data_IF_421411612371
#
_entry.id   IF_421411612371
#
_cell.length_a   1.000
_cell.length_b   1.000
_cell.length_c   1.000
_cell.angle_alpha   90.00
_cell.angle_beta   90.00
_cell.angle_gamma   90.00
#
_symmetry.space_group_name_H-M   'P 1'
#
loop_
_entity.id
_entity.type
_entity.pdbx_description
1 polymer ?
#
# COMPACT_ATOMS: atom_id res chain seq x y z
N UNK A 1 -13.69 -23.45 10.67
CA UNK A 1 -13.12 -22.08 10.25
C UNK A 1 -11.21 -22.47 10.09
N UNK A 2 -11.08 -22.50 8.83
CA UNK A 2 -9.47 -22.64 9.12
C UNK A 2 -8.79 -22.00 9.82
N UNK A 3 -7.66 -22.44 10.44
CA UNK A 3 -7.25 -21.49 11.66
C UNK A 3 -5.33 -20.67 11.11
N UNK A 4 -5.54 -21.07 9.89
CA UNK A 4 -4.02 -20.69 9.04
C UNK A 4 -5.39 -20.29 7.66
N UNK A 5 -4.03 -19.43 6.86
CA UNK A 5 -4.20 -19.03 5.93
C UNK A 5 -2.86 -18.58 4.66
N UNK A 6 -2.89 -18.86 3.56
CA UNK A 6 -1.49 -18.50 3.21
C UNK A 6 -2.05 -17.55 2.35
N UNK A 7 -1.03 -16.52 2.50
CA UNK A 7 -0.98 -15.19 1.25
C UNK A 7 -0.61 -15.48 -0.02
N UNK A 8 -1.63 -15.61 -0.70
CA UNK A 8 -1.52 -15.60 -2.11
C UNK A 8 -3.20 -15.35 -2.78
N UNK A 9 -2.56 -14.62 -4.10
CA UNK A 9 -3.85 -13.83 -4.90
C UNK A 9 -4.03 -14.93 -5.40
N UNK A 10 -3.47 -15.91 -6.08
CA UNK A 10 -4.33 -17.01 -7.03
C UNK A 10 -5.92 -17.71 -6.51
N UNK A 11 -6.70 -17.18 -7.80
CA UNK A 11 -7.61 -17.48 -7.83
C UNK A 11 -8.44 -16.50 -7.13
N UNK A 12 -7.80 -15.41 -6.72
CA UNK A 12 -8.54 -14.40 -6.25
C UNK A 12 -8.76 -13.31 -6.75
N UNK A 13 -10.18 -12.39 -7.36
CA UNK A 13 -10.20 -10.98 -8.02
C UNK A 13 -9.41 -9.67 -7.50
N UNK A 14 -9.04 -9.11 -7.53
CA UNK A 14 -8.51 -7.81 -7.05
C UNK A 14 -9.80 -6.94 -7.28
N UNK A 15 -9.89 -5.83 -5.73
CA UNK A 15 -10.24 -4.76 -6.14
C UNK A 15 -9.87 -3.85 -6.54
N UNK A 16 -10.35 -2.83 -7.50
CA UNK A 16 -9.83 -1.97 -8.59
C UNK A 16 -10.33 -0.42 -8.02
N UNK A 17 -8.64 0.26 -7.75
CA UNK A 17 -8.74 1.36 -7.30
C UNK A 17 -7.81 2.60 -8.39
N UNK A 18 -7.98 3.45 -7.19
CA UNK A 18 -7.26 4.66 -8.40
C UNK A 18 -7.07 5.63 -6.54
N UNK A 19 -6.04 6.57 -6.81
CA UNK A 19 -5.74 7.57 -6.14
C UNK A 19 -7.11 8.68 -6.33
N UNK A 20 -7.74 9.35 -5.17
CA UNK A 20 -8.57 10.56 -4.92
C UNK A 20 -8.16 11.24 -5.73
N UNK A 21 -8.88 11.90 -6.58
CA UNK A 21 -8.87 13.12 -7.97
C UNK A 21 -7.83 14.36 -7.05
N UNK A 22 -8.09 15.01 -6.08
CA UNK A 22 -8.09 16.03 -5.54
C UNK A 22 -6.21 15.57 -4.86
N UNK A 23 -6.33 14.40 -4.79
CA UNK A 23 -5.01 13.69 -3.98
C UNK A 23 -3.94 13.41 -5.68
N UNK A 24 -4.48 13.37 -6.38
CA UNK A 24 -3.26 13.22 -7.70
C UNK A 24 -2.37 14.24 -7.82
N UNK A 25 -1.43 13.59 -7.84
CA UNK A 25 0.03 14.77 -8.26
C UNK A 25 0.65 14.82 -9.62
N UNK A 26 0.82 13.46 -10.28
CA UNK A 26 0.89 13.00 -11.86
C UNK A 26 0.63 11.63 -11.81
N UNK A 27 0.45 11.30 -13.79
CA UNK A 27 0.29 10.42 -13.85
C UNK A 27 -1.43 9.69 -14.18
N UNK A 28 -1.58 8.69 -14.04
CA UNK A 28 -2.85 7.84 -13.96
C UNK A 28 -2.63 6.52 -13.35
N UNK A 29 -2.32 6.51 -11.84
CA UNK A 29 -2.00 5.01 -11.27
C UNK A 29 -3.11 4.73 -11.04
N UNK A 30 -3.01 2.86 -11.43
CA UNK A 30 -4.05 2.10 -10.93
C UNK A 30 -3.75 1.74 -9.75
N UNK A 31 -4.40 1.05 -8.97
CA UNK A 31 -4.38 -0.31 -7.82
C UNK A 31 -5.10 -1.47 -7.95
N UNK A 32 -4.61 -2.25 -7.76
CA UNK A 32 -5.00 -3.61 -7.32
C UNK A 32 -5.02 -4.39 -6.02
N UNK A 33 -6.06 -4.20 -5.02
CA UNK A 33 -5.92 -4.70 -3.28
C UNK A 33 -6.44 -5.63 -3.51
N UNK A 34 -5.87 -7.29 -2.92
CA UNK A 34 -6.06 -8.61 -2.75
C UNK A 34 -6.33 -8.31 -0.78
N UNK A 35 -7.26 -8.09 -0.94
CA UNK A 35 -7.87 -8.23 0.78
C UNK A 35 -8.00 -9.47 1.24
N UNK A 36 -7.17 -10.09 1.90
CA UNK A 36 -7.22 -11.89 1.89
C UNK A 36 -7.37 -11.84 3.30
N UNK A 37 -7.10 -11.23 4.32
CA UNK A 37 -7.88 -11.85 5.77
C UNK A 37 -8.45 -10.23 6.25
N UNK A 38 -9.79 -10.43 7.37
CA UNK A 38 -10.07 -9.53 7.81
C UNK A 38 -10.79 -10.01 9.68
N UNK A 39 -10.10 -9.61 10.37
CA UNK A 39 -10.18 -10.21 11.34
C UNK A 39 -10.97 -8.98 12.15
N UNK A 40 -11.85 -8.67 13.92
CA UNK A 40 -12.25 -8.62 14.44
C UNK A 40 -11.42 -7.09 15.07
N UNK A 41 -11.79 -6.34 15.29
CA UNK A 41 -11.28 -4.93 15.82
C UNK A 41 -10.58 -3.93 14.30
N UNK A 42 -10.82 -4.11 13.15
CA UNK A 42 -10.48 -3.86 11.91
C UNK A 42 -9.03 -4.13 11.38
N UNK A 43 -8.57 -4.95 11.57
CA UNK A 43 -7.28 -5.84 10.83
C UNK A 43 -7.89 -6.23 9.82
N UNK A 44 -6.97 -5.80 8.96
CA UNK A 44 -6.57 -6.43 7.47
C UNK A 44 -5.40 -6.98 7.50
N UNK A 45 -5.00 -7.63 6.42
CA UNK A 45 -3.80 -8.53 5.40
C UNK A 45 -4.01 -8.88 3.88
N UNK A 46 -3.68 -8.65 3.29
CA UNK A 46 -3.28 -8.29 2.11
C UNK A 46 -2.24 -8.11 1.10
N UNK A 47 -2.41 -8.18 -0.21
CA UNK A 47 -1.48 -7.77 -1.36
C UNK A 47 -2.30 -6.62 -2.10
N UNK A 48 -1.33 -5.72 -1.96
CA UNK A 48 -1.81 -4.57 -3.20
C UNK A 48 -0.28 -3.72 -4.06
N UNK A 49 -1.23 -3.56 -5.02
CA UNK A 49 -0.09 -3.15 -6.19
C UNK A 49 -0.49 -2.37 -6.80
N UNK A 50 0.38 -1.22 -7.42
CA UNK A 50 0.20 0.36 -8.41
C UNK A 50 0.87 0.39 -9.27
N UNK A 51 0.42 0.72 -10.03
CA UNK A 51 1.54 1.42 -11.46
C UNK A 51 1.99 3.04 -11.59
N UNK A 52 2.97 3.34 -11.85
CA UNK A 52 3.84 4.33 -12.20
C UNK A 52 2.34 5.71 -11.82
N UNK A 53 2.84 6.65 -11.25
CA UNK A 53 2.48 7.41 -10.60
C UNK A 53 2.71 8.34 -9.33
N UNK A 54 2.03 9.07 -9.11
CA UNK A 54 2.55 10.40 -7.63
C UNK A 54 0.97 10.83 -7.11
N UNK A 55 0.87 10.77 -5.67
CA UNK A 55 -0.32 10.89 -5.17
C UNK A 55 -0.14 11.40 -3.53
N UNK A 56 -0.64 12.22 -3.25
CA UNK A 56 -0.82 12.86 -1.58
C UNK A 56 -1.24 11.62 -0.87
N UNK A 57 -0.56 11.46 0.12
CA UNK A 57 -0.97 10.13 1.32
C UNK A 57 -1.23 10.96 2.65
N UNK A 58 -2.73 10.40 2.87
CA UNK A 58 -2.95 11.09 4.74
C UNK A 58 -3.23 9.66 5.27
N UNK A 59 -2.30 9.39 5.79
CA UNK A 59 -2.63 8.24 7.07
C UNK A 59 -3.73 8.12 8.30
N UNK A 60 -4.51 7.97 8.43
CA UNK A 60 -5.11 7.48 9.47
C UNK A 60 -5.94 6.36 10.09
N UNK A 61 -4.66 5.21 9.27
CA UNK A 61 -4.80 3.95 10.17
C UNK A 61 -3.48 3.26 10.47
N UNK A 62 -3.12 2.50 11.07
CA UNK A 62 -1.63 1.92 11.19
C UNK A 62 -1.67 0.65 10.05
N UNK A 63 -0.50 1.17 9.39
CA UNK A 63 -0.25 0.30 8.38
C UNK A 63 1.68 -0.36 8.30
N UNK A 64 1.56 -1.75 8.38
CA UNK A 64 2.85 -2.32 8.10
C UNK A 64 2.98 -3.10 7.02
N UNK A 65 3.79 -2.20 5.89
CA UNK A 65 4.22 -3.30 5.20
C UNK A 65 5.25 -3.44 4.43
N UNK A 66 5.59 -4.32 3.44
CA UNK A 66 6.96 -5.13 2.81
C UNK A 66 6.92 -5.30 1.35
N UNK A 67 7.76 -4.63 0.82
CA UNK A 67 7.68 -4.44 -0.63
C UNK A 67 8.11 -5.60 -1.27
N UNK A 68 7.14 -6.14 -2.23
CA UNK A 68 8.11 -7.68 -2.69
C UNK A 68 8.34 -7.64 -4.03
N UNK A 69 8.04 -6.41 -5.13
CA UNK A 69 8.69 -6.01 -6.24
C UNK A 69 8.46 -4.45 -6.56
N UNK A 70 9.51 -3.84 -8.00
CA UNK A 70 9.03 -2.74 -8.06
C UNK A 70 9.95 -1.57 -7.01
N UNK A 71 9.52 -0.32 -7.44
CA UNK A 71 10.46 0.65 -6.86
C UNK A 71 9.07 1.71 -7.09
N UNK A 72 8.93 2.05 -5.30
CA UNK A 72 8.31 3.42 -4.71
C UNK A 72 9.40 4.12 -4.08
N UNK A 73 8.89 5.66 -4.07
CA UNK A 73 9.36 6.69 -3.10
C UNK A 73 8.44 7.18 -2.37
N UNK A 74 8.59 7.08 -0.52
CA UNK A 74 7.75 7.72 0.09
C UNK A 74 8.05 8.92 0.79
N UNK A 75 7.51 9.72 0.81
CA UNK A 75 8.33 11.27 1.37
C UNK A 75 6.91 12.22 1.93
N UNK A 76 7.71 12.20 3.81
CA UNK A 76 6.83 13.16 4.42
C UNK A 76 6.94 14.28 4.26
N UNK A 77 5.87 14.71 5.54
CA UNK A 77 6.05 16.59 4.87
C UNK A 77 7.20 17.08 5.83
N UNK A 78 7.72 16.34 6.32
CA UNK A 78 9.60 16.60 7.02
C UNK A 78 10.08 16.69 5.93
N UNK A 79 10.23 16.35 4.97
CA UNK A 79 11.30 16.30 3.64
C UNK A 79 11.76 14.91 3.57
N UNK A 80 11.81 14.10 5.01
CA UNK A 80 12.32 12.82 4.91
C UNK A 80 11.46 12.17 3.22
N UNK A 81 12.65 11.21 3.21
CA UNK A 81 12.41 10.25 1.87
C UNK A 81 12.82 8.68 1.81
N UNK A 82 11.62 7.92 1.96
CA UNK A 82 12.15 6.52 1.89
C UNK A 82 12.19 5.96 0.55
N UNK A 83 13.30 5.54 -0.08
CA UNK A 83 13.47 4.72 -1.28
C UNK A 83 13.26 3.02 -0.66
N UNK A 84 12.34 2.46 -1.58
CA UNK A 84 11.56 1.21 -0.95
C UNK A 84 11.29 0.58 -2.79
N UNK A 85 12.12 -0.87 -2.48
CA UNK A 85 12.23 -1.74 -3.33
C UNK A 85 12.33 -2.83 -2.94
N UNK A 86 12.15 -4.17 -3.73
CA UNK A 86 11.88 -5.75 -3.27
C UNK A 86 12.92 -6.03 -1.80
N UNK A 87 12.31 -6.21 -0.61
CA UNK A 87 12.54 -6.95 0.89
C UNK A 87 12.78 -5.39 1.51
N UNK A 88 12.45 -4.04 1.40
CA UNK A 88 12.49 -2.96 2.19
C UNK A 88 10.70 -3.26 2.97
N UNK A 89 10.56 -2.69 4.38
CA UNK A 89 9.31 -2.77 4.78
C UNK A 89 9.89 -1.43 5.61
N UNK A 90 8.32 -0.40 6.42
CA UNK A 90 8.21 0.73 6.49
C UNK A 90 6.89 0.37 7.87
N UNK A 91 6.72 1.15 8.29
CA UNK A 91 5.40 1.27 9.00
C UNK A 91 5.23 2.68 9.13
N UNK A 92 4.01 2.71 8.59
CA UNK A 92 3.17 4.47 8.48
C UNK A 92 2.18 3.93 9.75
N UNK A 93 2.16 5.66 10.49
CA UNK A 93 1.55 5.47 11.89
C UNK A 93 0.52 6.82 11.82
N UNK A 94 -1.70 6.30 12.00
CA UNK A 94 -1.76 7.47 12.41
C UNK A 94 -1.45 9.09 12.13
N UNK A 95 -1.97 9.44 10.90
CA UNK A 95 -1.30 11.17 11.38
C UNK A 95 -0.27 12.05 10.20
N UNK A 96 0.25 10.62 9.57
CA UNK A 96 1.69 10.48 8.64
C UNK A 96 0.67 11.19 7.31
N UNK A 97 1.75 12.21 6.79
CA UNK A 97 1.35 13.06 5.59
C UNK A 97 2.46 13.13 4.41
N UNK A 98 2.07 13.17 3.50
CA UNK A 98 3.28 13.02 2.50
C UNK A 98 3.00 12.64 1.23
N UNK A 99 3.94 12.35 0.28
CA UNK A 99 3.40 11.71 -1.01
C UNK A 99 3.90 10.15 -1.37
N UNK A 100 3.12 9.82 -2.25
CA UNK A 100 3.51 8.58 -2.71
C UNK A 100 4.39 8.33 -3.97
N UNK A 101 5.45 8.14 -4.46
CA UNK A 101 5.32 7.97 -6.17
C UNK A 101 6.03 6.53 -6.05
N UNK A 102 5.45 6.11 -7.58
CA UNK A 102 5.62 4.66 -7.92
C UNK A 102 6.34 4.86 -9.20
N UNK A 103 7.52 4.64 -9.29
CA UNK A 103 8.65 4.76 -10.15
C UNK A 103 8.56 3.96 -10.96
N UNK A 104 8.37 2.51 -10.52
CA UNK A 104 7.91 1.49 -11.29
C UNK A 104 7.35 0.31 -10.63
N UNK A 105 5.80 -0.27 -11.08
CA UNK A 105 5.29 -0.92 -10.71
C UNK A 105 5.31 -1.57 -9.51
N UNK A 106 4.74 -1.42 -8.28
CA UNK A 106 5.17 -1.42 -7.24
C UNK A 106 4.10 -2.53 -6.48
N UNK A 107 4.56 -4.00 -6.07
CA UNK A 107 3.98 -4.59 -4.94
C UNK A 107 4.16 -4.54 -3.84
N UNK A 108 3.00 -4.90 -2.70
CA UNK A 108 3.34 -4.70 -1.02
C UNK A 108 2.94 -6.27 -1.01
N UNK A 109 3.20 -6.81 0.31
CA UNK A 109 2.32 -7.38 1.24
C UNK A 109 2.24 -5.97 2.20
N UNK A 110 0.42 -6.39 3.10
CA UNK A 110 0.29 -5.34 3.94
C UNK A 110 -0.43 -5.83 4.92
N UNK A 111 -0.39 -5.53 6.70
CA UNK A 111 -1.14 -5.15 7.20
C UNK A 111 -1.98 -4.26 7.82
N UNK A 112 -2.85 -3.78 8.20
CA UNK A 112 -3.19 -2.70 8.10
C UNK A 112 -3.90 -2.82 9.44
N UNK A 113 -4.24 -1.54 10.66
CA UNK A 113 -5.48 -1.63 11.44
C UNK A 113 -5.83 0.18 11.62
N UNK A 114 -7.43 0.09 11.35
CA UNK A 114 -8.45 0.86 11.16
C UNK A 114 -8.16 1.33 12.81
#
# INVERSE_FOLDING_TARGET
MATYLQLNVDGVEPELGAPAADRLISGAPTFRTWNLDEADGGLYAGIWEATPGKWRIVYDEWEYFHILSGYSIVTGEDGESFHLRAGDRLILRPGFKGTWEVIETTRKDYVIRL
#
